data_IF_888556378591
#
_entry.id   IF_888556378591
#
_cell.length_a   1.000
_cell.length_b   1.000
_cell.length_c   1.000
_cell.angle_alpha   90.00
_cell.angle_beta   90.00
_cell.angle_gamma   90.00
#
_symmetry.space_group_name_H-M   'P 1'
#
loop_
_entity.id
_entity.type
_entity.pdbx_description
1 polymer ?
#
# COMPACT_ATOMS: atom_id res chain seq x y z
N UNK A 1 -43.11 -4.94 6.66
CA UNK A 1 -41.21 -4.79 6.55
C UNK A 1 -40.79 -3.89 7.80
N UNK A 2 -40.36 -5.01 8.75
CA UNK A 2 -40.04 -4.32 10.04
C UNK A 2 -38.40 -5.49 10.35
N UNK A 3 -37.45 -3.84 9.70
CA UNK A 3 -36.28 -4.89 9.97
C UNK A 3 -35.91 -3.96 11.82
N UNK A 4 -35.56 -5.05 12.38
CA UNK A 4 -35.16 -4.54 13.65
C UNK A 4 -33.60 -4.57 13.48
N UNK A 5 -32.61 -4.03 12.98
CA UNK A 5 -30.89 -4.15 13.49
C UNK A 5 -30.82 -3.75 14.72
N UNK A 6 -30.49 -4.44 15.95
CA UNK A 6 -30.14 -3.59 17.01
C UNK A 6 -28.48 -4.47 17.10
N UNK A 7 -27.33 -3.03 16.64
CA UNK A 7 -26.41 -2.95 17.17
C UNK A 7 -25.43 -2.57 17.55
N UNK A 8 -24.96 -3.76 18.92
CA UNK A 8 -24.32 -3.34 19.99
C UNK A 8 -22.84 -3.58 19.82
N UNK A 9 -22.02 -1.83 19.11
CA UNK A 9 -21.03 -1.67 18.60
C UNK A 9 -20.36 -1.25 20.08
N UNK A 10 -19.48 -2.35 20.40
CA UNK A 10 -18.69 -1.85 21.41
C UNK A 10 -16.95 -1.78 20.81
N UNK A 11 -16.55 -0.70 20.85
CA UNK A 11 -15.18 -0.42 20.54
C UNK A 11 -14.81 0.30 21.82
N UNK A 12 -14.05 -0.98 22.36
CA UNK A 12 -13.13 0.02 23.45
C UNK A 12 -11.73 0.53 23.06
N UNK A 13 -11.71 1.99 23.05
CA UNK A 13 -10.49 2.46 22.71
C UNK A 13 -9.44 2.34 23.94
N UNK A 14 -8.73 1.24 23.87
CA UNK A 14 -7.83 1.22 25.14
C UNK A 14 -6.84 2.29 24.83
N UNK A 15 -6.88 3.71 24.89
CA UNK A 15 -5.41 4.38 25.26
C UNK A 15 -5.64 4.70 26.54
N UNK A 16 -4.97 4.14 27.26
CA UNK A 16 -5.10 4.53 28.79
C UNK A 16 -3.55 5.81 28.87
N UNK A 17 -3.96 6.80 28.51
CA UNK A 17 -2.70 7.87 29.20
C UNK A 17 -3.19 7.73 30.38
N UNK A 18 -2.04 7.63 31.03
CA UNK A 18 -1.63 7.42 32.83
C UNK A 18 -2.41 9.10 33.16
N UNK A 19 -3.25 9.75 33.06
CA UNK A 19 -3.86 10.90 33.59
C UNK A 19 -3.92 10.68 34.83
N UNK A 20 -3.13 11.29 35.80
CA UNK A 20 -3.27 11.27 37.09
C UNK A 20 -4.48 11.34 37.90
N UNK A 21 -5.31 11.95 36.91
CA UNK A 21 -6.92 13.17 38.02
C UNK A 21 -8.00 12.56 37.93
N UNK A 22 -8.28 11.03 37.05
CA UNK A 22 -9.90 11.03 36.96
C UNK A 22 -9.68 9.75 37.14
N UNK A 23 -10.05 9.12 38.28
CA UNK A 23 -10.15 7.43 38.31
C UNK A 23 -11.77 6.68 38.37
N UNK A 24 -12.39 6.22 36.96
CA UNK A 24 -13.29 5.30 37.06
C UNK A 24 -13.23 4.12 36.17
N UNK A 25 -12.47 3.38 35.63
CA UNK A 25 -12.65 2.78 34.99
C UNK A 25 -12.57 0.88 35.48
N UNK A 26 -13.10 0.07 35.70
CA UNK A 26 -13.16 -1.58 36.39
C UNK A 26 -11.56 -1.73 35.65
N UNK A 27 -10.82 -1.35 34.73
CA UNK A 27 -9.75 -2.31 34.22
C UNK A 27 -8.61 -1.59 34.34
N UNK A 28 -8.81 -0.12 35.11
CA UNK A 28 -7.41 0.93 35.82
C UNK A 28 -7.05 0.23 36.87
N UNK A 29 -7.40 -0.63 37.47
CA UNK A 29 -6.98 -1.35 38.43
C UNK A 29 -6.55 -2.07 38.55
N UNK A 30 -5.87 -2.64 37.21
CA UNK A 30 -5.54 -3.96 36.72
C UNK A 30 -3.53 -3.16 35.84
N UNK A 31 -3.74 -2.38 35.68
CA UNK A 31 -2.75 -2.05 35.01
C UNK A 31 -2.02 -0.23 36.26
N UNK A 32 -1.65 -0.61 37.39
CA UNK A 32 -0.78 0.19 38.07
C UNK A 32 0.37 -0.43 38.85
N UNK A 33 1.37 -0.51 37.90
CA UNK A 33 2.94 -1.03 37.96
C UNK A 33 3.38 0.05 37.72
N UNK A 34 4.27 1.07 38.63
CA UNK A 34 4.78 1.95 38.69
C UNK A 34 6.05 1.65 37.66
N UNK A 35 6.56 0.86 36.32
CA UNK A 35 7.46 1.17 35.63
C UNK A 35 6.82 1.41 34.52
N UNK A 36 7.64 2.91 34.33
CA UNK A 36 6.92 3.57 32.83
C UNK A 36 7.99 2.86 31.38
N UNK A 37 8.18 1.55 31.63
CA UNK A 37 9.24 0.97 30.48
C UNK A 37 8.57 -0.20 29.56
N UNK A 38 6.89 -0.39 29.73
CA UNK A 38 6.37 -0.99 29.14
C UNK A 38 5.04 -0.48 28.69
N UNK A 39 4.64 -0.46 27.94
CA UNK A 39 3.43 -0.25 27.42
C UNK A 39 2.91 -1.14 26.41
N UNK A 40 1.14 -1.40 26.99
CA UNK A 40 0.35 -2.47 26.10
C UNK A 40 -1.22 -1.35 25.95
N UNK A 41 -1.36 -1.33 24.31
CA UNK A 41 -2.68 -0.33 24.08
C UNK A 41 -3.27 -1.75 22.81
N UNK A 42 -4.09 -1.36 22.59
CA UNK A 42 -4.94 -2.09 21.40
C UNK A 42 -6.62 -1.95 22.06
N UNK A 43 -7.39 -2.90 21.07
CA UNK A 43 -8.97 -2.92 20.70
C UNK A 43 -9.02 -4.43 21.16
N UNK A 44 -10.57 -4.89 21.56
CA UNK A 44 -11.06 -5.96 21.50
C UNK A 44 -12.58 -5.77 20.89
N UNK A 45 -12.61 -5.95 19.58
CA UNK A 45 -13.87 -5.91 18.80
C UNK A 45 -15.08 -7.07 19.02
N UNK A 46 -16.30 -7.24 19.35
CA UNK A 46 -17.20 -8.24 19.22
C UNK A 46 -18.53 -7.43 18.66
N UNK A 47 -19.09 -8.15 17.78
CA UNK A 47 -19.98 -8.24 16.84
C UNK A 47 -21.20 -8.94 16.89
N UNK A 48 -22.08 -8.97 17.30
CA UNK A 48 -23.48 -9.26 17.42
C UNK A 48 -24.92 -9.28 16.29
N UNK A 49 -25.01 -9.84 15.81
CA UNK A 49 -26.51 -9.65 15.04
C UNK A 49 -27.36 -10.84 14.52
N UNK A 50 -28.81 -10.01 14.80
CA UNK A 50 -29.54 -10.94 14.73
C UNK A 50 -30.72 -10.23 13.65
N UNK A 51 -30.62 -11.53 12.40
CA UNK A 51 -31.53 -10.80 11.08
C UNK A 51 -32.59 -12.25 11.32
N UNK A 52 -33.97 -11.45 10.82
CA UNK A 52 -34.94 -12.27 10.74
C UNK A 52 -36.10 -11.92 9.62
N UNK A 53 -35.95 -12.58 8.24
CA UNK A 53 -36.93 -12.25 7.26
C UNK A 53 -38.19 -12.88 7.49
N UNK A 54 -39.22 -12.32 7.01
CA UNK A 54 -40.59 -13.25 6.74
C UNK A 54 -40.96 -14.06 5.53
N UNK A 55 -39.89 -13.55 4.55
CA UNK A 55 -39.62 -13.82 3.47
C UNK A 55 -38.43 -13.70 2.72
N UNK A 56 -37.08 -14.71 2.78
CA UNK A 56 -35.96 -14.11 2.42
C UNK A 56 -35.58 -14.42 0.28
N UNK A 57 -34.92 -13.30 0.51
CA UNK A 57 -34.50 -13.72 -1.41
C UNK A 57 -34.14 -14.76 -1.46
N UNK A 58 -34.27 -16.17 -2.49
CA UNK A 58 -33.81 -17.46 -2.97
C UNK A 58 -32.06 -17.63 -2.56
N UNK A 59 -31.01 -16.21 -3.33
CA UNK A 59 -29.99 -16.94 -2.57
C UNK A 59 -29.67 -16.37 -1.33
N UNK A 60 -30.59 -16.01 -0.33
CA UNK A 60 -30.18 -15.81 1.12
C UNK A 60 -30.75 -16.98 1.45
N UNK A 61 -31.46 -17.60 1.35
CA UNK A 61 -32.15 -18.86 1.70
C UNK A 61 -31.18 -20.09 1.51
N UNK A 62 -30.18 -20.00 0.34
CA UNK A 62 -29.15 -21.17 0.29
C UNK A 62 -28.98 -21.47 1.07
N UNK A 63 -27.76 -20.49 1.77
CA UNK A 63 -26.82 -20.14 2.72
C UNK A 63 -27.18 -20.03 4.12
N UNK A 64 -28.38 -19.34 4.61
CA UNK A 64 -28.54 -18.84 5.94
C UNK A 64 -29.75 -18.76 6.48
N UNK A 65 -30.89 -18.99 5.57
CA UNK A 65 -32.13 -19.46 5.89
C UNK A 65 -32.97 -17.86 6.39
N UNK A 66 -34.41 -18.13 7.24
CA UNK A 66 -34.71 -16.84 7.02
C UNK A 66 -34.72 -16.15 9.08
N UNK A 67 -33.60 -16.86 9.38
CA UNK A 67 -32.93 -16.26 10.73
C UNK A 67 -31.86 -16.74 11.09
N UNK A 68 -31.00 -15.74 11.38
CA UNK A 68 -29.52 -15.81 11.71
C UNK A 68 -29.05 -15.50 12.90
N UNK A 69 -28.73 -15.57 13.75
CA UNK A 69 -28.29 -14.94 14.97
C UNK A 69 -26.40 -15.54 14.55
N UNK A 70 -25.63 -14.67 14.85
CA UNK A 70 -24.58 -14.64 14.60
C UNK A 70 -23.43 -13.80 15.50
N UNK A 71 -22.58 -14.18 16.19
CA UNK A 71 -21.51 -13.36 16.92
C UNK A 71 -20.15 -13.04 15.78
N UNK A 72 -20.08 -12.64 14.71
CA UNK A 72 -19.45 -12.61 13.39
C UNK A 72 -19.68 -11.75 12.66
N UNK A 73 -19.17 -10.49 12.25
CA UNK A 73 -18.93 -9.71 11.60
C UNK A 73 -18.56 -9.47 9.93
N UNK A 74 -18.12 -10.74 9.78
CA UNK A 74 -17.29 -10.98 8.30
C UNK A 74 -16.55 -9.59 7.68
N UNK A 75 -15.99 -9.05 8.90
CA UNK A 75 -15.10 -8.35 8.98
C UNK A 75 -13.96 -9.13 8.29
N UNK A 76 -12.47 -7.91 7.81
CA UNK A 76 -11.47 -8.26 7.95
C UNK A 76 -10.61 -7.98 8.73
N UNK A 77 -10.86 -7.45 9.61
CA UNK A 77 -10.10 -6.94 10.84
C UNK A 77 -10.08 -7.53 12.24
N UNK A 78 -9.03 -8.03 12.82
CA UNK A 78 -9.06 -9.11 13.88
C UNK A 78 -9.81 -8.82 15.25
N UNK A 79 -10.24 -9.24 15.46
CA UNK A 79 -11.30 -9.38 16.60
C UNK A 79 -10.42 -8.98 18.20
N UNK A 80 -8.81 -8.91 18.28
CA UNK A 80 -8.34 -8.45 19.08
C UNK A 80 -7.13 -7.60 18.71
N UNK A 81 -6.77 -6.58 18.78
CA UNK A 81 -5.17 -6.20 18.40
C UNK A 81 -4.53 -5.74 19.51
N UNK A 82 -3.14 -6.05 20.07
CA UNK A 82 -2.53 -6.12 21.10
C UNK A 82 -0.96 -5.44 20.87
N UNK A 83 -0.90 -4.28 21.00
CA UNK A 83 0.72 -3.31 20.60
C UNK A 83 1.21 -3.28 22.35
N UNK A 84 2.30 -4.24 22.20
CA UNK A 84 3.32 -4.36 23.40
C UNK A 84 4.65 -3.52 23.34
N UNK A 85 4.82 -2.55 24.06
CA UNK A 85 5.79 -1.33 23.72
C UNK A 85 6.90 -1.27 24.79
N UNK A 86 8.11 -1.77 24.69
CA UNK A 86 8.96 -1.91 25.68
C UNK A 86 10.11 -0.86 25.31
N UNK A 87 10.22 0.24 26.23
CA UNK A 87 11.51 1.21 26.23
C UNK A 87 12.57 1.18 27.40
N UNK A 88 13.47 0.21 26.90
CA UNK A 88 14.21 -0.47 27.79
C UNK A 88 14.87 0.88 28.95
N UNK A 89 15.51 2.03 27.86
CA UNK A 89 16.14 3.04 28.40
C UNK A 89 15.26 4.49 27.10
N UNK A 90 15.86 5.84 27.47
CA UNK A 90 15.20 6.73 26.20
C UNK A 90 15.81 6.99 25.31
N UNK A 91 16.95 6.25 24.61
CA UNK A 91 17.10 5.97 23.40
C UNK A 91 16.37 4.73 22.72
N UNK A 92 15.81 3.66 23.83
CA UNK A 92 15.69 2.44 22.49
C UNK A 92 14.21 2.16 23.27
N UNK A 93 13.40 1.91 22.12
CA UNK A 93 12.05 0.85 22.17
C UNK A 93 11.80 -0.60 20.73
N UNK A 94 11.20 -0.97 21.23
CA UNK A 94 11.17 -2.48 21.07
C UNK A 94 9.46 -2.85 21.13
N UNK A 95 8.72 -2.70 19.73
CA UNK A 95 7.40 -2.81 19.67
C UNK A 95 7.18 -4.11 19.52
N UNK A 96 5.86 -4.94 19.56
CA UNK A 96 5.30 -6.18 18.71
C UNK A 96 3.77 -5.95 18.69
N UNK A 97 3.05 -5.86 17.56
CA UNK A 97 1.92 -5.90 17.53
C UNK A 97 1.12 -7.64 17.56
N UNK A 98 0.33 -7.78 17.90
CA UNK A 98 -0.65 -9.00 18.02
C UNK A 98 -2.12 -9.13 17.58
N UNK A 99 -2.42 -9.65 16.41
CA UNK A 99 -3.39 -9.70 16.00
C UNK A 99 -4.29 -11.05 16.03
N UNK A 100 -5.35 -11.26 16.36
CA UNK A 100 -6.36 -12.28 17.01
C UNK A 100 -7.36 -12.50 16.36
N UNK A 101 -7.91 -13.39 15.06
CA UNK A 101 -9.01 -13.55 14.83
C UNK A 101 -9.76 -14.86 15.38
N UNK A 102 -10.92 -14.91 15.61
CA UNK A 102 -11.66 -15.37 16.19
C UNK A 102 -13.28 -15.58 15.30
N UNK A 103 -13.32 -16.60 15.03
CA UNK A 103 -14.76 -16.32 13.70
C UNK A 103 -15.78 -16.93 14.66
N UNK A 104 -15.46 -16.87 16.09
CA UNK A 104 -16.60 -17.07 17.31
C UNK A 104 -17.69 -18.30 16.93
N UNK A 105 -16.96 -19.97 16.01
CA UNK A 105 -17.94 -20.91 15.69
C UNK A 105 -18.46 -22.04 16.38
N UNK A 106 -17.26 -21.89 17.83
CA UNK A 106 -16.98 -22.93 18.92
C UNK A 106 -16.15 -24.07 18.38
N UNK A 107 -15.72 -23.83 17.23
CA UNK A 107 -14.58 -24.66 16.91
C UNK A 107 -13.59 -23.99 16.95
N UNK A 108 -11.88 -24.66 17.19
CA UNK A 108 -10.53 -23.85 17.56
C UNK A 108 -9.70 -23.86 16.35
N UNK A 109 -10.67 -24.55 15.22
CA UNK A 109 -10.39 -24.97 13.47
C UNK A 109 -9.90 -23.01 13.05
N UNK A 110 -11.09 -22.46 13.39
CA UNK A 110 -11.45 -21.70 12.86
C UNK A 110 -10.21 -20.26 13.12
N UNK A 111 -9.94 -20.59 14.95
CA UNK A 111 -9.16 -19.57 15.71
C UNK A 111 -7.74 -19.24 14.64
N UNK A 112 -7.42 -18.26 13.70
CA UNK A 112 -6.23 -18.13 13.05
C UNK A 112 -5.59 -17.49 13.43
N UNK A 113 -4.22 -17.77 14.66
CA UNK A 113 -3.45 -17.14 14.73
C UNK A 113 -2.05 -17.28 13.44
N UNK A 114 -2.86 -16.56 12.18
CA UNK A 114 -2.03 -16.68 10.98
C UNK A 114 -1.18 -15.67 10.89
N UNK A 115 0.21 -16.40 11.06
CA UNK A 115 1.56 -15.04 10.59
C UNK A 115 1.87 -14.76 9.70
N UNK A 116 0.26 -14.13 8.77
CA UNK A 116 0.39 -13.46 7.36
C UNK A 116 0.57 -12.04 7.80
N UNK A 117 0.19 -11.60 8.86
CA UNK A 117 -0.60 -10.16 9.25
C UNK A 117 -0.05 -9.92 10.40
N UNK A 118 0.12 -11.20 11.56
CA UNK A 118 -0.49 -10.83 13.43
C UNK A 118 0.99 -10.70 13.96
N UNK A 119 2.03 -10.84 13.39
CA UNK A 119 2.94 -10.41 14.37
C UNK A 119 4.36 -9.09 13.86
N UNK A 120 4.35 -8.10 14.14
CA UNK A 120 5.25 -7.32 13.57
C UNK A 120 6.08 -7.04 14.59
N UNK A 121 7.19 -7.56 14.32
CA UNK A 121 8.43 -6.60 15.55
C UNK A 121 9.43 -5.52 14.95
N UNK A 122 9.26 -4.39 15.82
CA UNK A 122 10.06 -3.74 15.48
C UNK A 122 10.69 -3.24 16.79
N UNK A 123 12.01 -2.63 16.10
CA UNK A 123 13.44 -1.96 17.25
C UNK A 123 13.53 -0.56 16.55
N UNK A 124 13.68 0.32 17.50
CA UNK A 124 14.36 1.76 17.08
C UNK A 124 15.89 1.74 18.47
N UNK A 125 16.69 2.71 17.52
CA UNK A 125 17.51 3.06 18.80
C UNK A 125 17.98 4.52 18.50
N UNK A 126 17.92 5.34 19.24
CA UNK A 126 18.54 7.04 19.24
C UNK A 126 20.20 7.07 19.68
N UNK A 127 21.03 7.34 18.46
CA UNK A 127 22.79 7.04 18.60
C UNK A 127 22.71 8.72 18.62
N UNK A 128 24.30 9.19 18.36
CA UNK A 128 24.72 10.07 18.34
C UNK A 128 24.71 10.52 17.06
N UNK A 129 25.19 9.34 16.17
CA UNK A 129 25.03 9.51 14.47
C UNK A 129 23.99 9.68 13.53
N UNK A 130 22.40 9.20 14.80
CA UNK A 130 21.48 9.37 13.99
C UNK A 130 20.17 8.22 14.53
N UNK A 131 19.27 8.05 14.09
CA UNK A 131 18.12 7.00 14.58
C UNK A 131 18.11 5.68 13.65
N UNK A 132 18.19 4.78 14.30
CA UNK A 132 18.06 3.52 13.68
C UNK A 132 17.03 2.80 13.72
N UNK A 133 16.09 2.28 12.76
CA UNK A 133 15.11 1.16 13.16
C UNK A 133 15.13 -0.16 12.57
N UNK A 134 14.37 -0.71 13.03
CA UNK A 134 14.68 -2.62 12.50
C UNK A 134 12.99 -3.00 12.51
N UNK A 135 12.44 -3.49 11.39
CA UNK A 135 11.41 -4.16 11.80
C UNK A 135 11.60 -5.31 11.24
N UNK A 136 10.97 -6.53 11.71
CA UNK A 136 10.69 -7.74 11.33
C UNK A 136 9.09 -8.26 11.29
N UNK A 137 8.74 -9.09 10.32
CA UNK A 137 7.57 -9.88 10.35
C UNK A 137 6.56 -9.24 9.56
N UNK A 138 5.51 -9.37 9.92
CA UNK A 138 4.04 -8.69 9.31
C UNK A 138 4.47 -7.89 7.78
N UNK A 139 3.17 -7.10 7.66
CA UNK A 139 3.09 -6.23 6.54
C UNK A 139 3.65 -4.83 6.81
N UNK A 140 4.54 -4.32 6.18
CA UNK A 140 4.78 -3.15 6.20
C UNK A 140 4.08 -2.25 4.77
N UNK A 141 3.89 -0.90 5.17
CA UNK A 141 3.62 -0.29 3.68
C UNK A 141 4.58 0.69 3.09
N UNK A 142 5.78 0.55 2.22
CA UNK A 142 6.91 0.65 1.90
C UNK A 142 7.11 1.53 0.79
N UNK A 143 7.77 2.88 0.26
CA UNK A 143 7.98 3.49 -0.80
C UNK A 143 9.19 4.38 -0.90
N UNK A 144 9.94 3.74 -2.04
CA UNK A 144 11.08 4.49 -2.04
C UNK A 144 10.90 5.60 -3.18
N UNK A 145 9.66 5.35 -4.19
CA UNK A 145 9.78 6.23 -5.14
C UNK A 145 9.31 5.72 -6.21
N UNK A 146 8.12 6.45 -7.55
CA UNK A 146 7.42 5.99 -8.61
C UNK A 146 8.15 4.63 -9.21
N UNK A 147 9.31 4.84 -9.67
CA UNK A 147 9.53 3.65 -10.55
C UNK A 147 10.37 2.38 -10.08
N UNK A 148 10.80 3.17 -8.43
CA UNK A 148 11.62 1.86 -8.01
C UNK A 148 10.83 1.08 -6.89
N UNK A 149 9.63 1.34 -6.02
CA UNK A 149 9.02 0.67 -5.16
C UNK A 149 7.90 1.96 -4.95
N UNK A 150 6.38 1.82 -5.37
CA UNK A 150 5.37 3.13 -5.10
C UNK A 150 4.31 2.65 -6.01
N UNK A 151 3.33 2.76 -5.57
CA UNK A 151 1.90 2.61 -6.22
C UNK A 151 1.49 3.82 -7.66
N UNK A 152 1.05 3.16 -8.24
CA UNK A 152 0.07 4.29 -8.94
C UNK A 152 -0.58 5.20 -8.47
N UNK A 153 -0.80 6.38 -7.80
CA UNK A 153 -1.83 6.92 -7.58
C UNK A 153 -2.75 7.43 -8.64
N UNK A 154 -3.84 6.84 -8.75
CA UNK A 154 -4.77 7.28 -9.43
C UNK A 154 -6.01 7.16 -8.28
N UNK A 155 -7.01 8.04 -8.29
CA UNK A 155 -8.02 8.62 -7.94
C UNK A 155 -8.76 7.78 -7.67
N UNK A 156 -9.24 6.42 -7.72
CA UNK A 156 -9.82 5.22 -8.31
C UNK A 156 -11.20 5.11 -8.25
N UNK A 157 -11.30 5.81 -6.93
CA UNK A 157 -13.30 5.59 -6.68
C UNK A 157 -13.90 7.10 -7.17
N UNK A 158 -15.34 6.45 -7.58
CA UNK A 158 -16.12 7.78 -7.55
C UNK A 158 -16.75 8.23 -6.52
N UNK A 159 -17.49 9.23 -5.82
CA UNK A 159 -18.15 9.24 -4.78
C UNK A 159 -19.19 8.51 -4.36
N UNK A 160 -19.57 7.93 -5.14
CA UNK A 160 -21.19 6.48 -5.45
C UNK A 160 -20.00 5.22 -4.94
N UNK A 161 -19.40 5.25 -5.64
CA UNK A 161 -18.57 3.81 -5.90
C UNK A 161 -18.12 3.38 -4.27
N UNK A 162 -18.26 2.21 -3.33
CA UNK A 162 -18.43 1.71 -2.08
C UNK A 162 -17.87 0.33 -2.53
N UNK A 163 -16.33 0.17 -1.73
CA UNK A 163 -15.59 -0.86 -1.67
C UNK A 163 -16.52 -1.96 -0.62
N UNK A 164 -16.11 -3.23 -0.96
CA UNK A 164 -17.46 -4.69 0.17
C UNK A 164 -16.74 -3.98 1.68
N UNK A 165 -15.87 -3.24 1.79
CA UNK A 165 -15.35 -3.07 3.13
C UNK A 165 -15.75 -2.05 3.50
N UNK A 166 -16.14 -0.89 2.79
CA UNK A 166 -16.31 0.50 3.42
C UNK A 166 -17.48 0.58 3.86
N UNK A 167 -17.63 1.27 5.37
CA UNK A 167 -18.52 1.61 6.48
C UNK A 167 -19.63 2.38 5.88
N UNK A 168 -21.14 1.96 6.24
CA UNK A 168 -22.58 2.97 5.73
C UNK A 168 -22.17 4.26 5.77
N UNK A 169 -21.46 5.09 6.44
CA UNK A 169 -21.30 6.19 6.82
C UNK A 169 -19.90 6.83 5.41
N UNK A 170 -19.65 6.47 4.80
CA UNK A 170 -18.44 6.39 4.08
C UNK A 170 -18.80 7.62 3.16
N UNK A 171 -19.70 7.54 2.52
CA UNK A 171 -20.38 8.14 1.20
C UNK A 171 -20.07 9.59 1.65
N UNK A 172 -21.01 10.02 2.77
CA UNK A 172 -21.14 11.60 3.02
C UNK A 172 -20.31 12.30 3.62
N UNK A 173 -19.03 11.14 4.46
CA UNK A 173 -17.70 11.76 4.37
C UNK A 173 -16.96 11.46 3.21
N UNK A 174 -17.23 11.08 2.15
CA UNK A 174 -16.30 11.25 0.86
C UNK A 174 -16.83 12.36 0.08
N UNK A 175 -18.32 12.83 0.17
CA UNK A 175 -18.70 13.65 -0.28
C UNK A 175 -18.21 15.16 -0.08
N UNK A 176 -18.15 15.09 1.19
CA UNK A 176 -18.25 16.39 2.24
C UNK A 176 -16.02 17.10 1.85
N UNK A 177 -15.61 15.34 2.06
CA UNK A 177 -13.94 15.73 1.75
C UNK A 177 -13.55 15.83 0.09
N UNK A 178 -14.28 15.41 -0.53
CA UNK A 178 -14.59 15.76 -2.14
C UNK A 178 -14.88 17.54 -2.67
N UNK A 179 -15.70 17.83 -1.56
CA UNK A 179 -16.57 19.10 -2.08
C UNK A 179 -14.87 20.04 -1.51
N UNK A 180 -14.65 19.84 -0.04
CA UNK A 180 -13.65 20.71 0.88
C UNK A 180 -12.14 20.38 -0.12
N UNK A 181 -11.46 19.13 -0.22
CA UNK A 181 -10.58 19.17 -0.70
C UNK A 181 -10.08 18.98 -2.32
N UNK A 182 -11.34 18.85 -3.06
CA UNK A 182 -11.35 18.08 -4.42
C UNK A 182 -10.57 16.94 -4.62
N UNK A 183 -10.57 16.51 -3.23
CA UNK A 183 -9.92 14.75 -3.69
C UNK A 183 -10.98 13.96 -2.76
N UNK A 184 -10.80 12.75 -3.39
CA UNK A 184 -11.59 11.26 -2.54
C UNK A 184 -10.79 10.56 -2.13
N UNK A 185 -10.01 10.95 -1.02
CA UNK A 185 -8.81 10.47 -0.58
C UNK A 185 -8.52 9.10 -0.21
N UNK A 186 -8.10 7.71 -1.00
CA UNK A 186 -7.39 6.83 -0.58
C UNK A 186 -7.02 6.97 0.61
N UNK A 187 -6.90 5.95 1.45
CA UNK A 187 -6.34 5.65 2.52
C UNK A 187 -4.66 5.54 2.30
N UNK A 188 -3.80 6.16 2.78
CA UNK A 188 -2.40 6.59 2.66
C UNK A 188 -1.57 5.43 2.01
N UNK A 189 -2.20 4.47 2.60
CA UNK A 189 -1.20 3.07 2.07
C UNK A 189 -1.51 2.82 0.51
N UNK A 190 -2.22 3.63 0.13
CA UNK A 190 -2.79 3.34 -1.41
C UNK A 190 -1.24 3.78 -2.43
N UNK A 191 -0.57 4.66 -1.81
CA UNK A 191 0.65 4.58 -2.41
C UNK A 191 1.78 4.27 -2.14
N UNK A 192 1.90 3.01 -1.18
CA UNK A 192 2.91 2.72 -0.80
C UNK A 192 2.44 1.00 -1.61
N UNK A 193 3.40 0.25 -1.24
CA UNK A 193 3.61 -1.24 -1.52
C UNK A 193 3.65 -1.98 -0.11
N UNK A 194 2.47 -2.91 -0.49
CA UNK A 194 2.33 -3.90 1.31
C UNK A 194 3.77 -4.99 1.06
N UNK A 195 4.30 -4.54 1.55
CA UNK A 195 5.67 -5.85 1.93
C UNK A 195 6.01 -6.26 3.57
N UNK A 196 6.41 -7.87 3.16
CA UNK A 196 6.52 -8.68 3.91
C UNK A 196 8.11 -9.45 4.52
N UNK A 197 8.96 -8.75 5.47
CA UNK A 197 9.99 -9.18 5.66
C UNK A 197 11.25 -8.23 6.47
N UNK A 198 12.41 -8.22 6.40
CA UNK A 198 12.92 -7.46 7.49
C UNK A 198 13.45 -5.97 6.30
N UNK A 199 13.22 -4.75 7.70
CA UNK A 199 13.36 -3.61 7.02
C UNK A 199 14.53 -3.42 7.89
N UNK A 200 15.17 -2.21 7.58
CA UNK A 200 16.35 -1.66 7.80
C UNK A 200 16.37 0.19 7.68
N UNK A 201 16.33 1.04 9.07
CA UNK A 201 16.28 2.15 8.50
C UNK A 201 17.21 3.10 9.45
N UNK A 202 17.80 4.09 8.95
CA UNK A 202 18.60 5.70 9.25
C UNK A 202 18.14 6.81 9.18
N UNK A 203 17.52 7.33 10.03
CA UNK A 203 17.03 8.68 9.64
C UNK A 203 18.23 9.55 10.62
N UNK A 204 18.06 11.40 9.76
CA UNK A 204 18.94 12.19 10.82
C UNK A 204 20.83 11.82 10.96
N UNK A 205 21.13 11.20 9.82
CA UNK A 205 22.52 10.43 9.63
C UNK A 205 23.56 11.77 9.45
N UNK A 206 24.71 12.24 10.22
CA UNK A 206 25.46 13.24 9.59
C UNK A 206 25.12 13.48 8.02
N UNK A 207 25.86 14.80 7.73
CA UNK A 207 25.59 15.47 6.25
C UNK A 207 24.05 15.57 5.97
N UNK A 208 22.99 15.30 6.59
CA UNK A 208 21.79 15.05 6.26
C UNK A 208 21.20 14.23 5.73
N UNK A 209 21.67 12.99 5.85
CA UNK A 209 21.31 11.26 5.00
C UNK A 209 20.26 11.07 5.97
N UNK A 210 19.99 10.16 5.15
CA UNK A 210 18.70 8.95 5.29
C UNK A 210 19.31 7.80 4.63
N UNK A 211 18.97 6.57 5.03
CA UNK A 211 18.83 5.51 4.20
C UNK A 211 17.45 4.60 4.47
N UNK A 212 17.23 3.56 3.76
CA UNK A 212 15.74 2.50 4.01
C UNK A 212 16.28 0.91 3.22
N UNK A 213 16.63 0.46 3.78
CA UNK A 213 16.99 -1.00 3.40
C UNK A 213 15.84 -1.80 3.44
N UNK A 214 15.66 -2.85 2.69
CA UNK A 214 14.82 -3.83 2.63
C UNK A 214 14.56 -4.94 2.17
N UNK A 215 14.65 -6.55 3.11
CA UNK A 215 14.66 -7.86 2.44
C UNK A 215 13.73 -8.72 2.54
N UNK A 216 12.61 -9.15 1.87
CA UNK A 216 11.57 -10.04 1.66
C UNK A 216 10.70 -10.13 0.53
N UNK A 217 9.53 -10.18 0.98
CA UNK A 217 8.61 -10.42 -0.54
C UNK A 217 7.77 -9.38 0.11
N UNK A 218 6.96 -8.67 -1.64
CA UNK A 218 5.27 -8.83 -1.09
C UNK A 218 4.47 -9.51 -2.33
N UNK A 219 3.80 -8.47 -2.61
CA UNK A 219 2.56 -9.13 -3.39
C UNK A 219 2.67 -9.82 -4.07
N UNK A 220 3.44 -9.27 -5.56
CA UNK A 220 3.97 -9.58 -6.89
C UNK A 220 5.10 -10.57 -6.33
N UNK A 221 5.85 -10.73 -5.96
CA UNK A 221 6.92 -12.03 -5.28
C UNK A 221 6.19 -13.29 -4.35
N UNK A 222 4.62 -13.18 -4.29
CA UNK A 222 4.08 -14.71 -3.90
C UNK A 222 4.23 -15.48 -5.32
N UNK A 223 4.75 -16.77 -4.52
CA UNK A 223 4.40 -18.06 -5.38
C UNK A 223 2.92 -18.38 -5.53
N UNK A 224 2.74 -18.77 -6.38
CA UNK A 224 1.37 -19.86 -6.98
C UNK A 224 1.49 -21.03 -5.91
N UNK A 225 1.05 -21.45 -4.82
CA UNK A 225 0.85 -22.55 -3.96
C UNK A 225 0.86 -23.73 -4.91
N UNK A 226 0.08 -23.41 -6.07
CA UNK A 226 -0.59 -24.61 -6.80
C UNK A 226 0.04 -24.64 -8.33
N UNK A 227 1.37 -24.06 -8.07
CA UNK A 227 2.11 -24.37 -9.52
C UNK A 227 3.79 -24.48 -9.15
N UNK A 228 3.76 -23.71 -8.14
CA UNK A 228 5.05 -24.04 -7.68
C UNK A 228 5.12 -23.84 -5.87
N UNK A 229 6.13 -24.80 -5.64
CA UNK A 229 5.69 -25.07 -3.68
C UNK A 229 6.62 -23.51 -3.25
N UNK A 230 6.03 -23.20 -1.89
CA UNK A 230 6.41 -21.94 -1.19
C UNK A 230 7.80 -22.15 -0.59
N UNK A 231 8.70 -23.53 -1.16
CA UNK A 231 10.14 -23.13 -0.99
C UNK A 231 10.70 -23.24 -2.05
N UNK A 232 10.26 -22.97 -3.31
CA UNK A 232 10.99 -22.14 -4.43
C UNK A 232 11.24 -20.75 -3.92
N UNK A 233 12.65 -20.34 -4.11
CA UNK A 233 13.11 -19.19 -3.12
C UNK A 233 12.31 -17.57 -4.73
N UNK A 234 11.58 -16.84 -4.00
CA UNK A 234 11.22 -15.77 -4.59
C UNK A 234 11.21 -14.46 -3.44
N UNK A 235 12.19 -13.53 -3.60
CA UNK A 235 12.79 -12.63 -2.50
C UNK A 235 12.84 -11.30 -3.51
N UNK A 236 12.75 -10.30 -2.96
CA UNK A 236 13.32 -9.18 -3.12
C UNK A 236 14.35 -7.90 -1.90
N UNK A 237 15.39 -7.67 -2.36
CA UNK A 237 16.25 -6.77 -1.66
C UNK A 237 16.56 -5.57 -1.75
N UNK A 238 16.37 -4.61 -1.63
CA UNK A 238 16.76 -3.02 -2.28
C UNK A 238 16.77 -1.98 -1.36
N UNK A 239 16.65 -0.92 -1.42
CA UNK A 239 16.56 0.23 -0.85
C UNK A 239 17.12 1.59 -1.57
N UNK A 240 16.92 2.86 -0.40
CA UNK A 240 17.67 4.03 -0.91
C UNK A 240 18.68 4.80 0.24
N UNK A 241 19.17 5.44 -0.11
CA UNK A 241 20.02 6.16 0.19
C UNK A 241 19.26 7.85 -0.16
N UNK A 242 19.11 8.52 1.12
CA UNK A 242 18.83 9.97 0.69
C UNK A 242 19.86 11.03 1.08
N UNK A 243 19.87 12.18 0.45
CA UNK A 243 20.63 13.39 0.89
C UNK A 243 19.49 14.23 1.14
N UNK A 244 19.31 14.90 1.95
CA UNK A 244 18.32 16.21 1.67
C UNK A 244 19.64 17.54 1.83
N UNK A 245 19.25 18.34 0.94
CA UNK A 245 20.01 19.45 0.35
C UNK A 245 19.41 20.61 1.56
N UNK A 246 18.11 21.09 1.39
CA UNK A 246 17.54 22.20 2.13
C UNK A 246 16.10 21.52 2.55
N UNK A 247 15.36 22.54 3.53
CA UNK A 247 14.42 21.70 4.29
C UNK A 247 13.49 21.34 3.48
N UNK A 248 13.33 22.11 2.05
CA UNK A 248 12.23 21.22 1.03
C UNK A 248 12.88 20.30 -0.15
N UNK A 249 14.35 20.32 -0.09
CA UNK A 249 14.88 19.66 -1.35
C UNK A 249 15.78 18.45 -0.99
N UNK A 250 15.29 17.38 -2.05
CA UNK A 250 16.64 15.96 -1.44
C UNK A 250 16.49 15.38 -3.20
N UNK A 251 17.66 14.63 -2.89
CA UNK A 251 18.08 13.62 -3.86
C UNK A 251 18.10 12.21 -3.30
N UNK A 252 17.69 11.42 -3.95
CA UNK A 252 17.43 9.74 -3.30
C UNK A 252 18.26 9.16 -4.48
N UNK A 253 19.31 7.92 -4.05
CA UNK A 253 19.59 6.80 -4.80
C UNK A 253 19.03 5.91 -4.43
N UNK A 254 18.48 4.93 -5.46
CA UNK A 254 17.64 3.70 -4.78
C UNK A 254 17.87 2.57 -6.01
N UNK A 255 17.80 1.22 -5.27
CA UNK A 255 18.28 0.36 -5.74
C UNK A 255 17.52 -0.98 -5.52
N UNK A 256 16.54 -1.78 -6.60
CA UNK A 256 16.09 -2.46 -6.22
C UNK A 256 16.31 -3.90 -7.19
N UNK A 257 16.21 -5.11 -6.20
CA UNK A 257 16.05 -6.34 -6.77
C UNK A 257 15.47 -7.62 -6.59
N UNK A 258 14.53 -8.04 -7.62
CA UNK A 258 14.03 -9.20 -7.31
C UNK A 258 14.49 -10.56 -7.52
N UNK A 259 14.95 -11.70 -7.19
CA UNK A 259 15.48 -13.13 -7.27
C UNK A 259 13.94 -14.24 -7.01
N UNK A 260 14.02 -14.26 -8.26
CA UNK A 260 12.92 -15.82 -8.04
C UNK A 260 14.09 -16.89 -9.18
N UNK A 261 13.25 -18.17 -8.81
CA UNK A 261 13.22 -19.40 -9.75
C UNK A 261 12.07 -19.69 -10.40
N UNK A 262 11.84 -20.17 -11.47
CA UNK A 262 10.67 -20.98 -12.10
C UNK A 262 10.71 -22.25 -12.39
N UNK A 263 11.75 -22.85 -11.41
CA UNK A 263 12.12 -24.27 -11.26
C UNK A 263 12.04 -24.62 -10.02
N UNK A 264 11.56 -25.71 -9.56
CA UNK A 264 12.01 -26.36 -8.18
C UNK A 264 13.48 -27.31 -7.45
N UNK A 265 14.08 -27.24 -9.02
CA UNK A 265 15.21 -27.49 -9.20
C UNK A 265 16.41 -25.98 -8.58
N UNK A 266 15.66 -25.27 -8.91
CA UNK A 266 15.94 -23.56 -9.07
C UNK A 266 17.69 -23.57 -10.18
N UNK A 267 17.18 -23.96 -10.85
CA UNK A 267 17.91 -24.28 -12.51
C UNK A 267 17.85 -22.57 -13.15
N UNK A 268 16.43 -22.33 -13.54
CA UNK A 268 16.06 -21.69 -14.40
C UNK A 268 15.77 -20.23 -13.76
N UNK A 269 16.02 -19.45 -14.00
CA UNK A 269 16.50 -17.66 -12.85
C UNK A 269 15.21 -16.76 -13.75
N UNK A 270 14.60 -15.65 -12.65
CA UNK A 270 13.66 -14.83 -13.05
C UNK A 270 13.89 -13.32 -12.15
N UNK A 271 13.97 -12.76 -12.35
CA UNK A 271 13.84 -11.30 -11.93
C UNK A 271 14.43 -10.32 -12.34
N UNK A 272 14.17 -8.66 -11.74
CA UNK A 272 14.73 -7.96 -12.24
C UNK A 272 15.82 -6.75 -11.50
N UNK A 273 16.45 -6.20 -11.72
CA UNK A 273 17.27 -5.26 -11.32
C UNK A 273 16.93 -3.60 -12.29
N UNK A 274 17.11 -2.83 -10.87
CA UNK A 274 16.50 -1.87 -10.97
C UNK A 274 17.57 -0.85 -10.33
N UNK A 275 18.68 0.54 -11.16
CA UNK A 275 18.93 1.68 -9.94
C UNK A 275 18.08 2.91 -10.56
N UNK A 276 18.15 3.71 -9.53
CA UNK A 276 16.96 4.94 -9.81
C UNK A 276 17.71 6.08 -9.23
N UNK A 277 17.49 7.34 -10.00
CA UNK A 277 17.40 8.53 -8.86
C UNK A 277 16.56 8.97 -8.85
N UNK A 278 16.21 9.35 -7.61
CA UNK A 278 14.81 10.43 -7.52
C UNK A 278 14.86 11.96 -6.79
N UNK A 279 14.33 12.66 -7.26
CA UNK A 279 14.71 13.85 -6.58
C UNK A 279 13.18 14.84 -6.45
N UNK A 280 13.31 15.46 -5.23
CA UNK A 280 12.37 16.74 -5.00
C UNK A 280 13.08 17.73 -4.19
N UNK A 281 12.71 18.61 -5.91
CA UNK A 281 13.43 20.14 -5.62
C UNK A 281 12.31 21.52 -5.97
N UNK A 282 12.36 22.33 -5.13
CA UNK A 282 11.92 23.46 -5.26
C UNK A 282 12.73 24.62 -5.59
N UNK A 283 12.66 25.06 -6.80
CA UNK A 283 13.68 26.22 -7.65
C UNK A 283 12.58 27.25 -7.48
N UNK A 284 12.62 27.92 -6.27
CA UNK A 284 11.82 29.09 -6.36
C UNK A 284 9.84 28.63 -5.60
N UNK A 285 9.57 28.88 -6.38
CA UNK A 285 7.91 28.73 -6.28
C UNK A 285 7.56 26.93 -7.12
N UNK A 286 8.93 26.67 -8.15
CA UNK A 286 8.18 25.63 -8.93
C UNK A 286 9.03 24.48 -8.27
N UNK A 287 7.73 23.27 -8.11
CA UNK A 287 8.33 21.49 -7.81
C UNK A 287 8.79 21.22 -8.72
N UNK A 288 10.34 20.63 -9.21
CA UNK A 288 10.70 19.53 -9.79
C UNK A 288 10.33 18.46 -9.15
N UNK A 289 9.80 17.21 -9.56
CA UNK A 289 9.94 15.79 -8.36
C UNK A 289 9.65 14.85 -9.94
N UNK A 290 10.72 13.62 -9.52
CA UNK A 290 10.74 12.84 -10.24
C UNK A 290 11.85 11.85 -10.34
N UNK A 291 12.08 10.89 -11.41
CA UNK A 291 12.88 9.61 -11.10
C UNK A 291 13.33 9.56 -12.78
N UNK A 292 14.65 9.19 -12.74
CA UNK A 292 15.12 8.49 -13.74
C UNK A 292 15.95 6.98 -13.19
N UNK A 293 16.36 6.18 -13.88
CA UNK A 293 16.83 4.69 -13.84
C UNK A 293 17.08 3.99 -15.42
N UNK A 294 18.28 2.94 -14.84
CA UNK A 294 18.06 1.89 -15.62
C UNK A 294 17.48 0.53 -14.86
N UNK A 295 16.67 -0.43 -15.47
CA UNK A 295 16.58 -1.49 -14.95
C UNK A 295 16.83 -2.94 -16.19
N UNK A 296 17.16 -3.95 -15.60
CA UNK A 296 16.50 -5.12 -16.60
C UNK A 296 15.27 -5.96 -15.91
N UNK A 297 15.26 -6.75 -16.95
CA UNK A 297 14.43 -8.14 -16.66
C UNK A 297 15.08 -9.50 -17.21
N UNK A 298 15.49 -10.49 -16.17
CA UNK A 298 15.90 -12.02 -16.80
C UNK A 298 14.82 -13.13 -16.78
N UNK A 299 14.47 -13.71 -17.42
CA UNK A 299 14.17 -14.69 -17.20
C UNK A 299 14.42 -15.96 -18.59
N UNK A 300 14.49 -16.96 -18.96
CA UNK A 300 14.60 -17.59 -19.98
C UNK A 300 13.63 -18.12 -21.14
N UNK A 301 12.76 -17.19 -20.66
CA UNK A 301 11.27 -16.96 -21.82
C UNK A 301 11.77 -15.75 -22.63
N UNK A 302 11.93 -14.87 -22.13
CA UNK A 302 12.78 -13.11 -23.09
C UNK A 302 14.01 -12.88 -22.62
N UNK A 303 14.58 -12.56 -23.59
CA UNK A 303 16.02 -11.98 -24.35
C UNK A 303 16.20 -10.90 -22.81
N UNK A 304 17.33 -10.91 -21.96
CA UNK A 304 17.91 -10.25 -21.23
C UNK A 304 18.17 -8.66 -21.81
N UNK A 305 18.17 -7.67 -21.22
CA UNK A 305 18.10 -6.74 -22.02
C UNK A 305 17.79 -5.29 -20.79
N UNK A 306 18.88 -4.50 -20.96
CA UNK A 306 18.72 -3.20 -20.32
C UNK A 306 17.68 -2.56 -21.32
N UNK A 307 16.57 -1.63 -19.90
CA UNK A 307 16.03 -0.54 -19.95
C UNK A 307 16.46 0.52 -19.21
N UNK A 308 15.59 1.76 -19.59
CA UNK A 308 16.08 3.11 -19.10
C UNK A 308 14.38 3.79 -18.70
N UNK A 309 14.20 4.16 -17.70
CA UNK A 309 12.96 4.81 -17.45
C UNK A 309 13.22 6.01 -16.44
N UNK A 310 12.07 7.05 -17.26
CA UNK A 310 12.06 8.41 -16.12
C UNK A 310 10.93 8.73 -16.27
N UNK A 311 10.15 9.73 -14.95
CA UNK A 311 9.08 10.11 -15.04
C UNK A 311 9.49 11.65 -14.49
N UNK A 312 8.89 12.85 -14.69
CA UNK A 312 9.64 14.05 -14.48
C UNK A 312 7.95 15.10 -14.27
N UNK A 313 7.40 15.51 -13.11
CA UNK A 313 6.92 16.41 -13.01
C UNK A 313 7.16 17.83 -12.33
N UNK A 314 6.36 18.32 -13.27
CA UNK A 314 6.44 20.23 -12.98
C UNK A 314 5.40 20.59 -12.30
N UNK A 315 5.30 20.69 -11.27
CA UNK A 315 3.90 21.68 -10.69
C UNK A 315 3.99 23.27 -10.41
N UNK A 316 3.30 24.02 -10.72
CA UNK A 316 3.29 25.65 -10.66
C UNK A 316 2.38 25.45 -9.84
N UNK A 317 2.16 26.77 -8.54
CA UNK A 317 1.38 27.46 -8.04
C UNK A 317 0.13 28.38 -8.57
N UNK A 318 -0.51 29.01 -8.56
CA UNK A 318 -1.62 29.74 -9.25
C UNK A 318 -1.02 31.45 -9.05
N UNK A 319 -0.14 31.65 -7.78
CA UNK A 319 1.33 32.94 -7.63
C UNK A 319 2.00 33.03 -9.12
N UNK A 320 2.18 31.87 -9.59
CA UNK A 320 3.05 32.23 -10.61
C UNK A 320 2.55 31.90 -12.02
N UNK A 321 1.49 31.51 -11.99
CA UNK A 321 0.81 30.74 -13.58
C UNK A 321 -0.55 31.66 -13.74
N UNK A 322 -0.89 32.05 -12.80
CA UNK A 322 -2.84 32.46 -12.43
C UNK A 322 -3.50 31.34 -12.36
N UNK A 323 -3.17 30.21 -12.33
CA UNK A 323 -3.98 28.99 -12.17
C UNK A 323 -2.85 27.90 -11.44
N UNK A 324 -2.98 26.89 -10.77
CA UNK A 324 -2.34 25.49 -10.38
C UNK A 324 -2.14 25.08 -11.86
N UNK A 325 -1.11 24.92 -11.85
CA UNK A 325 -0.67 23.86 -13.24
C UNK A 325 0.27 22.65 -12.76
N UNK A 326 0.47 21.19 -13.28
CA UNK A 326 0.76 19.98 -13.44
C UNK A 326 0.98 19.75 -14.19
N UNK A 327 2.33 19.48 -14.73
CA UNK A 327 2.84 18.59 -16.20
C UNK A 327 3.67 17.14 -15.72
N UNK A 328 3.21 16.52 -16.23
CA UNK A 328 4.37 15.06 -15.76
C UNK A 328 4.50 14.78 -17.31
N UNK A 329 5.98 14.41 -17.60
CA UNK A 329 6.38 13.92 -18.83
C UNK A 329 7.02 12.93 -18.24
N UNK A 330 6.94 11.58 -19.23
CA UNK A 330 7.52 10.52 -18.85
C UNK A 330 7.61 9.76 -20.10
N UNK A 331 8.88 8.80 -19.70
CA UNK A 331 9.27 7.58 -20.73
C UNK A 331 10.03 6.18 -20.00
N UNK A 332 9.30 5.31 -20.57
CA UNK A 332 9.19 4.16 -19.70
C UNK A 332 9.68 2.65 -21.17
N UNK A 333 11.23 2.48 -20.84
CA UNK A 333 11.09 1.56 -21.87
C UNK A 333 10.95 0.26 -21.78
N UNK A 334 10.75 -0.80 -22.98
CA UNK A 334 10.01 -1.96 -22.77
C UNK A 334 10.70 -2.97 -21.96
N UNK A 335 12.16 -2.83 -21.82
CA UNK A 335 12.98 -3.20 -20.85
C UNK A 335 13.36 -3.18 -19.45
N UNK A 336 12.84 -1.90 -19.05
CA UNK A 336 12.67 -1.17 -17.80
C UNK A 336 11.07 -1.67 -16.94
N UNK A 337 11.09 -2.61 -16.54
CA UNK A 337 10.37 -3.91 -15.96
C UNK A 337 10.52 -3.85 -14.32
N UNK A 338 9.48 -3.02 -14.06
CA UNK A 338 8.87 -3.86 -12.45
C UNK A 338 7.82 -3.70 -12.12
N UNK A 339 6.91 -4.91 -11.07
CA UNK A 339 6.15 -4.89 -10.98
C UNK A 339 5.35 -4.19 -9.55
N UNK A 340 6.20 -3.72 -9.05
CA UNK A 340 6.14 -3.28 -7.63
C UNK A 340 6.78 -1.53 -7.75
N UNK A 341 7.02 -0.72 -9.07
CA UNK A 341 6.50 0.61 -9.04
C UNK A 341 5.19 1.13 -9.42
N UNK A 342 5.46 2.62 -9.61
CA UNK A 342 3.95 2.92 -10.20
C UNK A 342 3.66 3.20 -11.29
N UNK A 343 4.08 2.37 -12.08
CA UNK A 343 3.22 1.76 -13.55
C UNK A 343 3.29 0.12 -13.74
N UNK A 344 2.63 0.40 -15.16
CA UNK A 344 2.18 -1.20 -15.39
C UNK A 344 3.21 -1.61 -16.57
N UNK A 345 3.08 -3.07 -16.49
CA UNK A 345 4.71 -3.86 -17.32
C UNK A 345 3.17 -4.56 -18.09
N UNK A 346 3.84 -3.92 -19.50
CA UNK A 346 3.05 -3.90 -20.74
C UNK A 346 3.91 -4.78 -21.75
N UNK A 347 4.75 -4.80 -21.55
CA UNK A 347 5.86 -5.58 -22.81
C UNK A 347 6.15 -6.72 -22.14
N UNK A 348 5.89 -7.54 -21.11
CA UNK A 348 6.20 -8.89 -20.52
C UNK A 348 4.93 -9.20 -19.66
N UNK A 349 4.70 -10.69 -20.52
CA UNK A 349 3.14 -11.24 -19.60
C UNK A 349 3.48 -12.10 -18.70
N UNK A 350 5.29 -12.86 -18.50
CA UNK A 350 5.22 -13.55 -17.07
C UNK A 350 5.45 -12.30 -15.85
N UNK A 351 5.45 -11.04 -15.48
CA UNK A 351 5.98 -10.41 -15.09
C UNK A 351 4.05 -10.08 -14.25
N UNK A 352 3.23 -10.17 -15.30
CA UNK A 352 1.50 -10.36 -15.19
C UNK A 352 0.74 -11.02 -14.26
N UNK A 353 1.53 -12.30 -14.34
CA UNK A 353 0.70 -13.76 -14.17
C UNK A 353 1.21 -13.66 -12.43
N UNK A 354 0.21 -13.09 -11.53
CA UNK A 354 -0.02 -13.57 -10.13
C UNK A 354 -1.11 -14.45 -9.59
N UNK A 355 -0.49 -15.79 -9.52
CA UNK A 355 -1.26 -16.57 -9.28
C UNK A 355 -2.85 -16.37 -8.27
N UNK A 356 -3.93 -17.21 -8.87
CA UNK A 356 -5.35 -17.11 -8.20
C UNK A 356 -4.58 -18.32 -6.59
N UNK A 357 -4.37 -17.36 -5.78
CA UNK A 357 -4.54 -17.62 -4.36
C UNK A 357 -5.14 -17.13 -3.71
N UNK A 358 -6.44 -17.73 -3.20
CA UNK A 358 -7.45 -17.25 -2.92
C UNK A 358 -7.83 -16.85 -1.74
N UNK A 359 -6.30 -15.83 -1.00
CA UNK A 359 -6.31 -15.25 0.17
C UNK A 359 -5.67 -13.52 -0.47
N UNK A 360 -5.11 -13.38 -1.85
CA UNK A 360 -4.93 -12.57 -2.21
C UNK A 360 -6.01 -11.50 -2.42
N UNK A 361 -6.04 -10.30 -1.70
CA UNK A 361 -6.43 -8.99 -2.16
C UNK A 361 -6.49 -8.49 -3.55
N UNK A 362 -8.06 -8.54 -4.54
CA UNK A 362 -7.87 -8.41 -5.47
C UNK A 362 -7.21 -8.59 -6.42
N UNK A 363 -6.42 -9.38 -7.35
CA UNK A 363 -5.86 -9.62 -8.47
C UNK A 363 -6.52 -8.59 -9.67
N UNK A 364 -6.03 -7.04 -9.73
CA UNK A 364 -6.33 -6.37 -10.88
C UNK A 364 -5.18 -7.42 -11.76
N UNK A 365 -6.27 -8.24 -12.74
CA UNK A 365 -5.51 -8.11 -13.73
C UNK A 365 -4.91 -7.20 -14.23
N UNK A 366 -3.63 -6.98 -14.43
CA UNK A 366 -2.36 -5.68 -15.15
C UNK A 366 -2.88 -6.35 -16.56
N UNK A 367 -3.22 -4.56 -17.15
CA UNK A 367 -3.59 -4.89 -18.45
C UNK A 367 -2.05 -5.01 -19.43
N UNK A 368 -2.53 -6.31 -20.01
CA UNK A 368 -0.79 -6.67 -21.25
C UNK A 368 -1.42 -5.86 -22.06
N UNK A 369 -0.58 -6.18 -23.51
CA UNK A 369 -1.07 -5.93 -24.53
C UNK A 369 -1.59 -4.40 -25.02
N UNK A 370 -0.89 -3.19 -25.24
CA UNK A 370 -1.65 -1.87 -25.65
C UNK A 370 -2.24 -1.32 -24.80
N UNK A 371 -2.48 -0.91 -23.21
CA UNK A 371 -3.35 -0.42 -22.78
C UNK A 371 -3.67 0.59 -23.24
N UNK A 372 -5.16 1.42 -23.04
CA UNK A 372 -5.82 2.41 -23.12
C UNK A 372 -5.24 2.68 -21.41
N UNK A 373 -4.70 3.59 -21.47
CA UNK A 373 -4.39 4.24 -19.44
C UNK A 373 -5.59 5.22 -19.78
N UNK A 374 -5.43 5.10 -18.45
CA UNK A 374 -6.43 6.75 -18.02
C UNK A 374 -5.10 8.11 -17.35
N UNK A 375 -5.57 8.90 -17.37
CA UNK A 375 -4.60 9.80 -17.17
C UNK A 375 -3.70 9.96 -15.58
N UNK A 376 -2.84 10.11 -15.65
CA UNK A 376 -1.50 9.70 -14.71
C UNK A 376 -1.40 8.36 -14.56
N UNK A 377 -1.47 7.72 -15.78
CA UNK A 377 -1.50 6.21 -15.43
C UNK A 377 -0.29 5.90 -16.44
N UNK A 378 1.01 5.28 -15.45
CA UNK A 378 1.92 5.06 -16.50
C UNK A 378 2.27 3.73 -17.10
N UNK A 379 2.64 3.41 -18.12
CA UNK A 379 3.48 1.88 -18.25
C UNK A 379 4.96 1.74 -19.16
N UNK A 380 5.14 0.78 -18.58
CA UNK A 380 6.73 0.48 -19.55
C UNK A 380 6.37 0.33 -21.14
N UNK A 381 7.30 0.07 -22.27
CA UNK A 381 7.27 0.51 -23.60
C UNK A 381 6.62 1.79 -23.84
N UNK A 382 6.09 2.75 -23.57
CA UNK A 382 5.76 4.28 -23.75
C UNK A 382 6.31 5.42 -23.08
N UNK A 383 5.76 6.40 -24.00
CA UNK A 383 6.22 7.59 -23.56
C UNK A 383 5.16 8.67 -23.60
N UNK A 384 4.83 9.30 -23.01
CA UNK A 384 3.41 10.60 -22.94
C UNK A 384 4.08 11.60 -22.07
N UNK A 385 3.01 12.67 -21.83
CA UNK A 385 2.86 13.36 -21.43
C UNK A 385 1.39 13.58 -20.68
N UNK A 386 0.99 13.72 -19.27
CA UNK A 386 0.00 14.49 -18.10
C UNK A 386 0.05 15.64 -18.01
N UNK A 387 -1.03 15.95 -18.20
CA UNK A 387 -1.39 17.81 -17.66
C UNK A 387 -2.80 18.05 -17.20
N UNK A 388 -2.85 18.55 -15.55
CA UNK A 388 -3.65 18.53 -15.06
C UNK A 388 -3.25 20.22 -14.11
N UNK A 389 -4.70 20.44 -14.45
CA UNK A 389 -5.00 22.12 -13.20
C UNK A 389 -6.12 22.21 -12.66
N UNK A 390 -6.56 23.37 -11.73
CA UNK A 390 -7.43 23.40 -11.26
C UNK A 390 -7.53 24.52 -11.15
N UNK A 391 -9.16 24.66 -11.27
CA UNK A 391 -9.91 26.61 -11.28
C UNK A 391 -10.57 26.33 -10.15
N UNK A 392 -10.70 27.90 -10.33
CA UNK A 392 -11.82 28.11 -8.73
C UNK A 392 -12.75 29.16 -9.96
N UNK A 393 -13.73 29.01 -9.78
CA UNK A 393 -14.66 30.23 -10.60
C UNK A 393 -15.89 30.20 -9.36
N UNK A 394 -15.86 31.54 -8.66
CA UNK A 394 -16.89 31.59 -7.34
C UNK A 394 -17.20 29.87 -6.63
N UNK A 395 -18.42 29.51 -6.11
CA UNK A 395 -18.11 28.50 -5.73
C UNK A 395 -17.97 27.34 -6.57
N UNK A 396 -17.71 27.03 -7.74
CA UNK A 396 -17.52 26.13 -8.47
C UNK A 396 -15.81 25.85 -8.59
N UNK A 397 -15.69 24.82 -8.10
CA UNK A 397 -14.34 24.49 -8.79
C UNK A 397 -14.50 23.35 -9.65
N UNK A 398 -13.37 23.27 -10.54
CA UNK A 398 -13.45 22.39 -11.79
C UNK A 398 -11.53 22.31 -11.92
N UNK A 399 -11.97 20.53 -12.10
CA UNK A 399 -9.99 20.29 -12.38
C UNK A 399 -10.64 19.57 -13.77
N UNK A 400 -9.77 19.89 -14.35
CA UNK A 400 -8.81 19.24 -15.95
C UNK A 400 -8.15 18.49 -16.11
N UNK A 401 -7.80 17.56 -16.54
CA UNK A 401 -6.49 16.33 -16.50
C UNK A 401 -6.90 16.36 -18.07
N UNK A 402 -5.68 16.19 -18.70
CA UNK A 402 -5.45 15.18 -20.34
C UNK A 402 -4.36 14.62 -20.52
N UNK A 403 -4.26 13.50 -20.66
CA UNK A 403 -2.93 12.50 -21.56
C UNK A 403 -3.09 12.16 -22.62
N UNK A 404 -1.88 12.34 -22.91
CA UNK A 404 -1.39 11.71 -23.97
C UNK A 404 -0.20 10.68 -23.85
N UNK A 405 -0.48 9.45 -24.44
CA UNK A 405 0.85 8.89 -24.53
C UNK A 405 0.73 8.01 -25.85
N UNK A 406 2.36 7.66 -26.60
CA UNK A 406 2.29 6.51 -27.45
C UNK A 406 3.02 5.26 -27.03
N UNK A 407 2.82 4.00 -27.54
CA UNK A 407 3.79 2.89 -27.21
C UNK A 407 4.48 2.97 -28.20
N UNK A 408 5.85 2.53 -28.21
CA UNK A 408 7.10 2.97 -28.61
C UNK A 408 7.51 1.59 -30.01
N UNK A 409 7.13 0.61 -29.16
CA UNK A 409 6.66 -0.42 -30.47
C UNK A 409 6.07 -1.54 -30.18
N UNK A 410 5.23 -1.59 -31.14
CA UNK A 410 3.62 -2.62 -31.01
C UNK A 410 3.82 -4.20 -30.81
N UNK A 411 4.03 -4.36 -29.64
CA UNK A 411 4.03 -6.04 -29.30
C UNK A 411 3.06 -6.48 -29.37
N UNK A 412 2.09 -6.04 -29.37
CA UNK A 412 0.60 -6.94 -29.40
C UNK A 412 -0.22 -6.67 -30.86
N UNK A 413 -1.17 -7.02 -31.17
CA UNK A 413 -2.37 -6.94 -32.05
C UNK A 413 -3.48 -6.28 -31.15
N UNK A 414 -3.40 -6.76 -29.85
CA UNK A 414 -4.86 -6.75 -29.10
C UNK A 414 -4.57 -5.20 -28.26
N UNK A 415 -5.19 -4.84 -27.68
CA UNK A 415 -6.03 -3.27 -26.69
C UNK A 415 -6.57 -4.00 -26.17
N UNK A 416 -6.01 -3.78 -24.85
CA UNK A 416 -6.44 -3.73 -23.98
C UNK A 416 -7.20 -2.32 -23.00
N UNK A 417 -8.33 -2.29 -22.19
CA UNK A 417 -8.75 -1.19 -21.81
C UNK A 417 -9.38 -1.79 -20.14
N UNK A 418 -9.31 -0.99 -19.13
CA UNK A 418 -10.25 -1.34 -17.84
C UNK A 418 -11.53 -0.47 -17.63
N UNK A 419 -12.57 -1.29 -17.83
CA UNK A 419 -13.65 -0.87 -17.57
C UNK A 419 -13.86 -0.93 -15.80
N UNK A 420 -14.27 -0.27 -15.21
CA UNK A 420 -14.75 0.06 -13.37
C UNK A 420 -15.87 0.10 -13.47
N UNK A 421 -16.47 -0.79 -12.80
CA UNK A 421 -18.39 -1.28 -12.23
C UNK A 421 -18.10 -0.50 -10.83
#
# INVERSE_FOLDING_TARGET
>A
MCCFELCLFGQSDLSVEADSNKPSSFLQRFIKSKSSKVSVGGYYRMYMYHRFFDEAYPDILLNTGNRVVSVFDGYFDPNLQLNVTVNPNKKTAISTDFFLFTPYSGNSDGNLLTNNIMLNLSGSIRTDYGRFGVGVGGIYWFSLSTLTMGSISVDRYSLFTRTPYDGTGYSDFRYLRYYETGDINLDQRFIFQAFKGLTFSGTGLPGDMSFNFLFGKNSANLNNEAILPTEVPNYMAGGQIQKKIKSKNSISFNNLNSFAYDDTSNAVKRGFNLLTISHHFYLKKVLFDGEFGFGRYQSDTYPEGWGHGWNLEISTPKSLTYLPLSLQLFHIDKNFVNNIGGFSNTSISEVNFLGSSSDAQTLILQPFASPINQIGYLANNRYGLNFDTEVEVFALKLSLGYSISSEKERLSDDISYTNKI
#
